data_IF_145087134732
#
_entry.id   IF_145087134732
#
_cell.length_a   1.000
_cell.length_b   1.000
_cell.length_c   1.000
_cell.angle_alpha   90.00
_cell.angle_beta   90.00
_cell.angle_gamma   90.00
#
_symmetry.space_group_name_H-M   'P 1'
#
loop_
_entity.id
_entity.type
_entity.pdbx_description
1 polymer ?
#
# COMPACT_ATOMS: atom_id res chain seq x y z
N UNK A 1 1.86 1.69 3.16
CA UNK A 1 3.04 1.82 3.99
C UNK A 1 3.42 0.05 4.42
N UNK A 2 4.36 -0.26 5.08
CA UNK A 2 4.75 -1.29 5.34
C UNK A 2 5.64 -1.64 6.51
N UNK A 3 5.01 -2.63 7.26
CA UNK A 3 5.32 -2.90 8.25
C UNK A 3 6.36 -4.19 8.29
N UNK A 4 7.52 -3.96 8.84
CA UNK A 4 8.58 -5.02 9.58
C UNK A 4 8.46 -5.71 10.58
N UNK A 5 7.32 -7.06 9.72
CA UNK A 5 7.19 -7.87 10.78
C UNK A 5 8.17 -9.44 10.96
N UNK A 6 8.80 -9.40 9.66
CA UNK A 6 9.61 -10.02 9.33
C UNK A 6 10.94 -10.45 10.43
N UNK A 7 11.75 -10.90 10.08
CA UNK A 7 12.88 -11.59 10.89
C UNK A 7 14.03 -10.26 11.75
N UNK A 8 13.61 -9.34 11.17
CA UNK A 8 14.62 -7.87 11.66
C UNK A 8 13.49 -6.75 11.55
N UNK A 9 12.35 -6.81 12.40
CA UNK A 9 11.11 -6.33 12.61
C UNK A 9 11.41 -6.20 14.15
N UNK A 10 10.95 -5.21 14.98
CA UNK A 10 10.83 -4.98 16.17
C UNK A 10 9.61 -6.07 16.85
N UNK A 11 9.86 -6.98 17.71
CA UNK A 11 9.35 -7.82 18.68
C UNK A 11 7.94 -7.27 18.60
N UNK A 12 7.15 -5.80 19.01
CA UNK A 12 5.84 -5.18 18.72
C UNK A 12 5.35 -5.38 17.30
N UNK A 13 5.94 -5.45 16.63
CA UNK A 13 5.21 -5.61 14.80
C UNK A 13 4.96 -6.94 14.83
N UNK A 14 5.44 -8.15 15.50
CA UNK A 14 4.84 -9.36 15.44
C UNK A 14 3.70 -9.73 15.43
N UNK A 15 3.25 -8.31 16.66
CA UNK A 15 1.68 -8.56 17.26
C UNK A 15 0.66 -8.04 16.36
N UNK A 16 -0.56 -8.89 15.65
CA UNK A 16 -1.39 -8.45 14.67
C UNK A 16 -2.16 -8.01 15.18
N UNK A 17 -2.64 -7.54 15.98
CA UNK A 17 -3.46 -6.71 17.11
C UNK A 17 -2.61 -5.30 16.95
N UNK A 18 -1.49 -5.17 17.20
CA UNK A 18 -0.99 -3.95 16.86
C UNK A 18 -0.79 -3.49 15.51
N UNK A 19 -0.36 -4.45 14.33
CA UNK A 19 -0.55 -4.01 13.21
C UNK A 19 -2.02 -3.57 12.71
N UNK A 20 -2.76 -4.35 12.95
CA UNK A 20 -4.01 -3.79 12.82
C UNK A 20 -4.94 -2.39 13.30
N UNK A 21 -4.24 -1.90 14.71
CA UNK A 21 -4.59 -0.55 15.49
C UNK A 21 -4.16 0.49 14.53
N UNK A 22 -2.65 0.10 13.86
CA UNK A 22 -1.81 0.86 13.22
C UNK A 22 -2.71 1.36 12.01
N UNK A 23 -3.38 0.61 11.43
CA UNK A 23 -3.87 0.92 10.07
C UNK A 23 -5.69 0.92 10.30
N UNK A 24 -6.41 0.69 11.83
CA UNK A 24 -7.24 1.22 11.73
C UNK A 24 -7.65 2.82 12.83
N UNK A 25 -6.29 3.44 12.73
CA UNK A 25 -6.09 4.74 13.15
C UNK A 25 -5.93 5.34 12.24
N UNK A 26 -5.48 5.41 10.85
CA UNK A 26 -5.82 6.16 9.90
C UNK A 26 -7.53 6.50 8.76
N UNK A 27 -7.51 7.37 9.30
CA UNK A 27 -8.71 7.84 8.13
C UNK A 27 -7.70 8.39 6.81
N UNK A 28 -7.85 7.40 6.02
CA UNK A 28 -7.32 7.57 4.44
C UNK A 28 -8.08 8.62 3.61
N UNK A 29 -9.25 9.37 3.98
CA UNK A 29 -10.23 10.04 3.45
C UNK A 29 -9.27 11.53 3.94
N UNK A 30 -9.18 11.67 4.98
CA UNK A 30 -8.99 12.86 5.55
C UNK A 30 -7.63 13.32 5.14
N UNK A 31 -6.69 11.93 5.16
CA UNK A 31 -5.25 11.65 4.41
C UNK A 31 -5.29 12.31 3.38
N UNK A 32 -6.19 12.01 2.12
CA UNK A 32 -5.81 12.50 0.99
C UNK A 32 -6.47 13.90 0.78
N UNK A 33 -7.23 13.89 1.79
CA UNK A 33 -8.15 15.38 1.84
C UNK A 33 -6.63 16.65 2.11
N UNK A 34 -5.98 16.09 3.14
CA UNK A 34 -4.80 16.91 3.68
C UNK A 34 -3.58 17.16 2.59
N UNK A 35 -3.44 16.15 1.80
CA UNK A 35 -1.85 16.21 0.87
C UNK A 35 -2.34 16.35 -0.60
N UNK A 36 -3.49 16.61 -1.04
CA UNK A 36 -4.23 17.08 -2.32
C UNK A 36 -5.26 16.89 -2.55
N UNK A 37 -5.76 17.05 -3.74
CA UNK A 37 -6.70 16.41 -4.35
C UNK A 37 -7.36 15.12 -4.75
N UNK A 38 -8.50 14.92 -4.62
CA UNK A 38 -9.03 13.13 -4.75
C UNK A 38 -8.59 13.09 -6.79
N UNK A 39 -8.36 13.86 -7.30
CA UNK A 39 -7.55 14.34 -8.81
C UNK A 39 -6.22 13.43 -9.04
N UNK A 40 -5.45 13.53 -8.05
CA UNK A 40 -4.16 13.06 -7.81
C UNK A 40 -3.72 12.27 -7.11
N UNK A 41 -4.51 11.76 -6.41
CA UNK A 41 -4.73 11.01 -5.10
C UNK A 41 -5.54 10.35 -4.98
N UNK A 42 -5.74 8.67 -4.79
CA UNK A 42 -6.86 8.29 -4.96
C UNK A 42 -6.81 7.67 -3.63
N UNK A 43 -8.08 7.31 -2.55
CA UNK A 43 -7.74 5.83 -1.60
C UNK A 43 -7.51 4.97 -1.97
N UNK A 44 -6.63 3.96 -1.78
CA UNK A 44 -6.66 2.99 -1.90
C UNK A 44 -7.51 2.00 -0.98
N UNK A 45 -8.33 0.89 -1.02
CA UNK A 45 -9.45 -0.13 -1.04
C UNK A 45 -8.42 -1.58 -0.96
N UNK A 46 -7.81 -1.59 -1.26
CA UNK A 46 -6.49 -3.16 -1.03
C UNK A 46 -5.02 -2.54 -1.77
N UNK A 47 -4.37 -3.29 -1.51
CA UNK A 47 -3.18 -3.58 -1.96
C UNK A 47 -3.03 -3.26 -3.66
N UNK A 48 -3.57 -4.08 -4.80
CA UNK A 48 -3.32 -3.78 -6.07
C UNK A 48 -4.27 -2.52 -6.30
N UNK A 49 -3.82 -2.15 -7.19
CA UNK A 49 -4.70 -0.68 -7.67
C UNK A 49 -5.43 -1.09 -8.54
N UNK A 50 -6.44 -0.33 -9.43
CA UNK A 50 -7.68 -0.64 -10.35
C UNK A 50 -6.95 -0.39 -11.46
N UNK A 51 -7.57 -0.85 -12.95
CA UNK A 51 -6.68 -0.87 -14.09
C UNK A 51 -6.22 -2.53 -14.26
N UNK A 52 -6.03 -3.14 -13.38
CA UNK A 52 -5.82 -4.37 -13.62
C UNK A 52 -6.90 -5.33 -13.86
N UNK A 53 -6.11 -6.43 -15.06
CA UNK A 53 -7.38 -7.46 -15.24
C UNK A 53 -7.31 -8.06 -14.10
N UNK A 54 -8.63 -8.48 -13.86
CA UNK A 54 -9.29 -9.77 -12.89
C UNK A 54 -10.10 -10.51 -13.56
N UNK A 55 -10.41 -11.78 -13.02
CA UNK A 55 -11.19 -12.78 -13.72
C UNK A 55 -12.48 -12.39 -14.84
N UNK A 56 -13.11 -11.36 -14.42
CA UNK A 56 -14.57 -10.82 -15.32
C UNK A 56 -14.38 -9.83 -15.53
N UNK A 57 -13.21 -8.54 -15.25
CA UNK A 57 -13.17 -7.71 -15.07
C UNK A 57 -11.74 -6.65 -15.04
N UNK A 58 -11.88 -5.67 -14.00
CA UNK A 58 -10.93 -5.27 -13.04
C UNK A 58 -10.77 -6.14 -11.97
N UNK A 59 -10.06 -6.13 -11.25
CA UNK A 59 -9.51 -6.90 -10.77
C UNK A 59 -10.12 -6.35 -8.87
N UNK A 60 -9.84 -4.74 -8.57
CA UNK A 60 -10.01 -4.45 -7.59
C UNK A 60 -11.73 -4.10 -7.80
N UNK A 61 -12.80 -4.51 -8.69
CA UNK A 61 -13.91 -3.81 -8.64
C UNK A 61 -14.66 -5.10 -8.99
N UNK A 62 -13.84 -6.40 -8.81
CA UNK A 62 -14.52 -7.74 -8.25
C UNK A 62 -15.52 -8.05 -6.99
N UNK A 63 -16.36 -8.80 -6.65
CA UNK A 63 -16.80 -8.97 -5.34
C UNK A 63 -15.79 -9.08 -4.58
N UNK A 64 -14.61 -9.95 -4.67
CA UNK A 64 -13.86 -10.41 -3.28
C UNK A 64 -13.01 -9.61 -3.35
N UNK A 65 -12.56 -8.42 -3.99
CA UNK A 65 -12.36 -7.58 -3.01
C UNK A 65 -12.32 -5.75 -3.34
N UNK A 66 -14.00 -6.08 -3.42
CA UNK A 66 -14.77 -4.92 -2.75
C UNK A 66 -15.20 -5.19 -1.45
N UNK A 67 -14.73 -5.82 -0.46
CA UNK A 67 -14.41 -5.84 0.85
C UNK A 67 -13.55 -4.85 1.48
N UNK A 68 -13.87 -4.24 2.10
CA UNK A 68 -13.55 -2.66 2.76
C UNK A 68 -12.45 -3.23 3.78
N UNK A 69 -11.27 -3.10 3.20
CA UNK A 69 -10.19 -3.28 4.20
C UNK A 69 -10.08 -2.20 5.49
N UNK A 70 -9.74 -3.02 6.63
CA UNK A 70 -10.09 -2.06 7.58
C UNK A 70 -10.04 -0.58 7.87
N UNK A 71 -11.51 -0.52 7.41
CA UNK A 71 -12.32 0.92 7.72
C UNK A 71 -11.40 1.89 9.37
N UNK A 72 -11.35 3.38 8.80
CA UNK A 72 -10.87 3.66 10.50
C UNK A 72 -11.57 3.80 11.40
N UNK A 73 -11.41 3.39 12.16
CA UNK A 73 -11.81 3.09 13.47
C UNK A 73 -11.40 3.71 14.84
N UNK A 74 -10.93 4.49 15.22
CA UNK A 74 -9.45 4.70 16.65
C UNK A 74 -10.39 4.09 17.52
N UNK A 75 -11.54 3.80 17.83
CA UNK A 75 -11.92 3.12 19.37
C UNK A 75 -11.16 1.84 18.82
N UNK A 76 -11.51 1.24 18.22
CA UNK A 76 -11.17 -0.23 17.60
C UNK A 76 -9.75 -0.39 18.03
N UNK A 77 -9.36 0.74 17.44
CA UNK A 77 -7.56 0.62 17.60
C UNK A 77 -7.08 1.07 18.70
N UNK A 78 -7.53 1.76 19.40
CA UNK A 78 -7.29 1.58 21.47
C UNK A 78 -7.29 0.49 22.09
N UNK A 79 -8.64 -0.02 21.73
CA UNK A 79 -9.05 -1.42 22.11
C UNK A 79 -8.07 -2.43 21.75
N UNK A 80 -7.57 -2.67 20.72
CA UNK A 80 -6.46 -3.59 20.43
C UNK A 80 -5.45 -3.19 20.91
N UNK A 81 -4.61 -1.99 20.85
CA UNK A 81 -3.41 -1.43 21.64
C UNK A 81 -3.52 -1.64 23.37
N UNK A 82 -4.55 -1.69 23.90
CA UNK A 82 -5.06 -1.94 25.16
C UNK A 82 -4.88 -3.40 25.42
N UNK A 83 -5.78 -4.59 24.99
CA UNK A 83 -5.28 -5.71 24.43
C UNK A 83 -3.90 -6.03 24.26
N UNK A 84 -3.06 -5.68 23.70
CA UNK A 84 -1.64 -6.01 23.63
C UNK A 84 -0.85 -5.26 25.09
N UNK A 85 -1.32 -4.77 26.00
CA UNK A 85 -0.66 -4.03 26.77
C UNK A 85 -0.01 -2.94 26.77
N UNK A 86 -0.51 -1.92 25.67
CA UNK A 86 -0.42 -0.52 25.60
C UNK A 86 -1.72 0.66 26.06
N UNK A 87 -1.13 1.33 26.98
CA UNK A 87 -2.44 2.47 27.05
C UNK A 87 -1.45 3.98 27.43
N UNK A 88 -2.28 4.56 28.13
CA UNK A 88 -1.81 5.86 28.21
C UNK A 88 -0.35 5.84 29.01
N UNK A 89 -0.50 5.58 29.87
CA UNK A 89 0.83 5.16 30.93
C UNK A 89 1.60 4.60 30.24
N UNK A 90 1.55 3.87 29.31
CA UNK A 90 2.41 2.65 28.62
C UNK A 90 2.65 3.20 26.91
N UNK A 91 2.48 4.17 26.48
CA UNK A 91 2.30 3.96 24.89
C UNK A 91 2.95 3.27 24.49
N UNK A 92 2.31 2.70 22.70
CA UNK A 92 3.36 2.08 21.80
C UNK A 92 3.98 3.43 21.31
N UNK A 93 5.50 3.31 21.58
CA UNK A 93 6.51 3.67 20.78
C UNK A 93 7.18 2.89 19.25
N UNK A 94 7.10 3.74 18.51
CA UNK A 94 7.84 2.86 17.30
C UNK A 94 8.29 4.47 16.20
N UNK A 95 8.82 3.56 15.15
CA UNK A 95 9.79 4.36 14.76
C UNK A 95 8.91 4.64 12.95
N UNK A 96 8.46 5.58 12.12
CA UNK A 96 8.09 5.55 11.09
C UNK A 96 9.42 6.24 9.61
N UNK A 97 9.55 5.51 9.09
CA UNK A 97 10.95 5.99 8.32
C UNK A 97 10.23 6.50 6.34
N UNK A 98 10.45 7.28 6.57
CA UNK A 98 10.61 7.89 4.89
C UNK A 98 11.38 8.33 3.81
N UNK A 99 11.13 8.88 2.39
CA UNK A 99 12.42 9.59 2.22
C UNK A 99 12.28 10.95 1.88
N UNK A 100 13.10 11.59 1.80
CA UNK A 100 13.10 13.13 1.76
C UNK A 100 12.54 13.86 0.50
N UNK A 101 11.12 13.93 0.44
CA UNK A 101 10.37 14.70 -0.34
C UNK A 101 9.17 15.33 0.62
N UNK A 102 8.73 16.47 -0.19
CA UNK A 102 7.43 17.15 0.79
C UNK A 102 6.36 16.21 0.81
N UNK A 103 6.04 15.81 -0.23
CA UNK A 103 4.57 15.04 0.17
C UNK A 103 5.14 13.96 0.79
N UNK A 104 5.95 12.93 1.39
CA UNK A 104 6.10 12.31 1.94
C UNK A 104 6.41 12.56 3.59
N UNK A 105 6.79 13.98 3.84
CA UNK A 105 7.12 14.91 5.35
C UNK A 105 5.64 15.51 5.47
N UNK A 106 4.56 15.50 4.70
CA UNK A 106 3.32 15.85 4.89
C UNK A 106 2.78 14.48 5.09
N UNK A 107 2.70 13.66 4.54
CA UNK A 107 2.08 12.45 4.76
C UNK A 107 2.18 11.84 6.15
N UNK A 108 4.10 11.84 6.64
CA UNK A 108 3.86 11.50 8.16
C UNK A 108 3.82 12.03 9.03
N UNK A 109 3.59 13.66 8.88
CA UNK A 109 3.33 14.48 9.89
C UNK A 109 2.08 14.00 10.18
N UNK A 110 1.11 14.25 8.88
CA UNK A 110 -0.30 13.48 9.50
C UNK A 110 -0.55 12.22 10.29
N UNK A 111 0.03 10.72 9.48
CA UNK A 111 0.08 9.89 10.35
C UNK A 111 0.39 10.21 11.65
N UNK A 112 1.42 10.61 11.96
CA UNK A 112 1.91 10.65 12.98
C UNK A 112 0.67 11.49 14.07
N UNK A 113 0.11 12.24 13.59
CA UNK A 113 -1.33 12.93 14.60
C UNK A 113 -2.11 12.24 14.73
N UNK A 114 -2.43 11.32 13.50
CA UNK A 114 -3.81 10.47 13.54
C UNK A 114 -3.13 8.99 14.68
N UNK A 115 -2.20 8.84 14.44
CA UNK A 115 -1.76 7.47 15.53
C UNK A 115 -1.63 8.16 16.86
N UNK A 116 -0.97 9.59 17.06
CA UNK A 116 -1.28 9.85 18.36
C UNK A 116 -2.52 9.95 18.93
N UNK A 117 -3.71 10.51 18.28
CA UNK A 117 -4.97 10.31 18.79
C UNK A 117 -5.22 9.31 19.34
N UNK A 118 -4.66 8.09 18.76
CA UNK A 118 -5.10 6.84 19.29
C UNK A 118 -4.07 6.13 20.89
N UNK A 119 -3.14 6.64 21.11
CA UNK A 119 -1.94 6.63 22.44
C UNK A 119 -1.19 6.12 21.52
N UNK A 120 -0.52 6.21 20.38
CA UNK A 120 0.98 5.66 19.95
C UNK A 120 1.99 6.76 19.46
N UNK A 121 2.76 6.91 20.07
CA UNK A 121 3.85 7.62 19.94
C UNK A 121 5.13 7.33 18.92
N UNK A 122 4.59 7.74 18.18
CA UNK A 122 5.75 8.03 16.54
C UNK A 122 6.72 8.81 16.34
N UNK A 123 8.05 7.95 15.98
CA UNK A 123 9.09 9.34 15.91
C UNK A 123 9.23 9.19 14.53
N UNK A 124 9.45 10.38 13.84
CA UNK A 124 9.36 10.01 12.34
C UNK A 124 10.58 10.44 11.90
N UNK A 125 11.62 9.62 11.15
CA UNK A 125 13.26 9.80 10.35
C UNK A 125 12.59 9.67 9.41
N UNK A 126 13.63 10.60 8.71
CA UNK A 126 13.59 11.19 7.11
C UNK A 126 15.14 10.72 7.10
N UNK A 127 14.79 10.31 5.56
CA UNK A 127 16.10 9.91 5.12
C UNK A 127 16.21 10.23 3.64
N UNK A 128 17.83 10.44 3.08
CA UNK A 128 18.23 10.77 1.78
C UNK A 128 17.73 9.76 0.98
N UNK A 129 16.90 10.22 -0.49
CA UNK A 129 16.46 8.98 -1.43
C UNK A 129 17.18 8.08 -1.56
N UNK A 130 18.47 7.97 -2.04
CA UNK A 130 19.40 7.30 -2.55
C UNK A 130 19.89 5.93 -1.27
N UNK A 131 19.99 6.54 -0.10
CA UNK A 131 20.14 5.87 1.13
C UNK A 131 18.77 5.07 2.06
N UNK A 132 17.53 5.52 1.39
CA UNK A 132 16.28 5.08 1.72
C UNK A 132 16.28 3.95 1.56
N UNK A 133 16.27 3.22 0.22
CA UNK A 133 15.70 2.37 -0.64
C UNK A 133 17.13 1.20 0.25
N UNK A 134 18.52 1.49 0.13
CA UNK A 134 19.14 0.25 0.64
C UNK A 134 18.54 -0.16 1.94
N UNK A 135 18.37 0.92 2.66
CA UNK A 135 18.36 0.79 4.27
C UNK A 135 16.65 -0.37 4.71
N UNK A 136 14.94 -0.01 3.64
CA UNK A 136 14.06 -1.02 3.46
C UNK A 136 14.61 -2.26 3.00
N UNK A 137 15.07 -2.25 1.91
CA UNK A 137 15.79 -3.56 1.37
C UNK A 137 16.84 -4.10 2.37
N UNK A 138 17.31 -3.64 3.13
CA UNK A 138 18.14 -4.62 4.20
C UNK A 138 17.45 -5.15 5.44
N UNK A 139 16.07 -4.33 5.67
CA UNK A 139 14.82 -4.36 6.71
C UNK A 139 15.62 -3.50 8.17
N UNK A 140 16.15 -2.38 7.77
CA UNK A 140 16.31 -1.45 8.61
C UNK A 140 15.09 -0.62 8.84
N UNK A 141 14.06 -0.15 9.09
CA UNK A 141 12.64 0.37 9.78
C UNK A 141 11.74 -0.63 10.68
N UNK A 142 11.17 0.10 11.25
CA UNK A 142 9.90 -0.72 11.99
C UNK A 142 8.27 -0.39 10.88
N UNK A 143 8.30 0.81 10.46
CA UNK A 143 7.11 0.84 9.26
C UNK A 143 7.83 2.25 8.82
N UNK A 144 7.61 1.48 7.14
CA UNK A 144 8.08 2.82 6.17
C UNK A 144 6.98 3.10 5.35
N UNK A 145 7.37 4.27 4.68
CA UNK A 145 6.85 4.84 3.42
C UNK A 145 7.23 3.93 1.86
N UNK A 146 6.33 2.92 1.63
CA UNK A 146 6.44 1.99 0.30
C UNK A 146 5.36 2.50 -0.72
N UNK A 147 6.00 2.62 -2.07
CA UNK A 147 5.55 3.22 -3.11
C UNK A 147 6.02 2.35 -3.96
N UNK A 148 4.71 1.51 -5.24
CA UNK A 148 5.18 0.61 -6.00
C UNK A 148 4.32 0.49 -7.03
N UNK A 149 4.94 0.66 -8.31
CA UNK A 149 4.43 0.19 -9.46
C UNK A 149 4.57 -0.89 -10.05
N UNK A 150 3.80 -1.87 -10.66
CA UNK A 150 4.09 -3.15 -11.08
C UNK A 150 3.66 -3.50 -12.61
N UNK A 151 3.71 -4.25 -12.95
CA UNK A 151 3.20 -4.53 -14.26
C UNK A 151 1.68 -4.88 -14.32
N UNK A 152 1.07 -5.31 -15.54
CA UNK A 152 -0.05 -5.61 -15.82
C UNK A 152 -0.79 -7.25 -15.08
N UNK A 153 -0.22 -7.46 -14.24
CA UNK A 153 -0.65 -8.44 -13.50
C UNK A 153 -0.81 -8.37 -11.95
N UNK A 154 -2.01 -8.68 -11.60
CA UNK A 154 -1.96 -8.64 -10.16
C UNK A 154 -0.54 -9.52 -9.17
N UNK A 155 -0.30 -10.51 -9.71
CA UNK A 155 0.68 -11.39 -9.07
C UNK A 155 2.01 -10.82 -8.59
N UNK A 156 2.65 -9.74 -9.67
CA UNK A 156 3.54 -8.92 -9.69
C UNK A 156 3.50 -7.74 -8.44
N UNK A 157 2.21 -7.34 -8.08
CA UNK A 157 2.42 -6.68 -6.75
C UNK A 157 2.70 -7.88 -5.27
N UNK A 158 1.98 -8.92 -5.22
CA UNK A 158 1.74 -9.82 -4.26
C UNK A 158 3.20 -10.37 -4.30
N UNK A 159 4.00 -11.10 -5.08
CA UNK A 159 5.01 -11.48 -4.74
C UNK A 159 6.65 -10.58 -4.13
N UNK A 160 6.00 -9.60 -4.15
CA UNK A 160 6.87 -8.43 -3.65
C UNK A 160 7.01 -8.89 -1.87
N UNK A 161 5.72 -9.38 -1.70
CA UNK A 161 6.04 -9.78 -0.36
C UNK A 161 6.46 -11.14 0.54
N UNK A 162 6.70 -12.08 -0.36
CA UNK A 162 6.95 -13.25 -0.45
C UNK A 162 8.35 -13.04 0.33
N UNK A 163 8.69 -14.02 1.08
CA UNK A 163 10.10 -14.24 1.78
C UNK A 163 11.25 -14.12 0.87
N UNK A 164 12.53 -13.48 1.44
CA UNK A 164 13.43 -13.87 0.42
C UNK A 164 13.74 -12.12 -0.53
N UNK A 165 12.17 -11.47 -1.22
CA UNK A 165 12.44 -10.98 -2.20
C UNK A 165 13.35 -9.48 -1.37
N UNK A 166 13.93 -8.82 -2.31
CA UNK A 166 15.22 -8.29 -1.77
C UNK A 166 14.23 -6.20 -1.91
N UNK A 167 13.50 -6.71 -2.13
CA UNK A 167 12.48 -5.29 -2.61
C UNK A 167 11.82 -4.28 -1.41
N UNK A 168 11.50 -5.13 -0.07
CA UNK A 168 11.44 -4.94 0.96
C UNK A 168 11.45 -5.81 2.12
N UNK A 169 12.57 -6.15 3.17
CA UNK A 169 12.80 -7.04 4.07
C UNK A 169 11.79 -6.92 5.28
N UNK A 170 10.37 -6.92 4.54
CA UNK A 170 9.22 -6.85 5.73
C UNK A 170 8.24 -7.91 6.46
N UNK A 171 8.31 -9.31 5.60
CA UNK A 171 7.54 -10.24 5.87
C UNK A 171 8.40 -11.22 5.45
N UNK A 172 7.86 -12.57 6.50
CA UNK A 172 8.60 -13.58 6.43
C UNK A 172 7.66 -14.79 6.97
N UNK A 173 7.01 -15.12 6.11
CA UNK A 173 6.05 -15.90 6.53
C UNK A 173 5.39 -16.80 5.24
N UNK A 174 5.58 -17.94 5.65
CA UNK A 174 5.48 -19.19 4.76
C UNK A 174 4.46 -19.98 4.02
N UNK A 175 3.25 -19.31 4.82
CA UNK A 175 1.65 -19.59 4.64
C UNK A 175 1.67 -18.45 3.58
N UNK A 176 1.76 -17.49 3.67
CA UNK A 176 1.81 -16.05 2.20
C UNK A 176 2.77 -17.12 0.79
N UNK A 177 3.81 -16.86 1.11
CA UNK A 177 4.62 -17.23 0.35
C UNK A 177 4.05 -18.57 -0.07
N UNK A 178 3.41 -19.44 0.34
CA UNK A 178 2.69 -20.40 0.04
C UNK A 178 1.48 -20.48 -0.86
N UNK A 179 0.71 -19.17 -0.26
CA UNK A 179 -0.44 -19.26 -1.37
C UNK A 179 0.16 -18.41 -2.28
N UNK A 180 1.21 -17.45 -2.33
CA UNK A 180 1.47 -16.91 -4.08
C UNK A 180 2.28 -17.56 -4.82
N UNK A 181 3.31 -18.70 -4.36
CA UNK A 181 3.64 -20.21 -5.01
C UNK A 181 2.36 -20.55 -6.09
N UNK A 182 1.32 -20.81 -5.05
CA UNK A 182 0.51 -22.18 -5.10
C UNK A 182 -0.65 -21.45 -6.35
N UNK A 183 -0.91 -20.14 -6.26
CA UNK A 183 -1.26 -19.56 -7.34
C UNK A 183 -0.59 -19.46 -8.95
N UNK A 184 0.12 -19.30 -8.46
CA UNK A 184 1.07 -19.47 -10.09
C UNK A 184 0.98 -20.90 -11.01
N UNK A 185 0.96 -22.03 -10.20
CA UNK A 185 0.60 -23.29 -10.70
C UNK A 185 -0.68 -23.21 -11.68
N UNK A 186 -1.94 -22.38 -11.28
CA UNK A 186 -3.38 -22.31 -11.68
C UNK A 186 -3.52 -22.73 -13.09
N UNK A 187 -3.53 -23.19 -13.58
CA UNK A 187 -3.88 -22.90 -15.05
C UNK A 187 -5.44 -22.56 -15.63
N UNK A 188 -6.59 -22.53 -14.61
CA UNK A 188 -7.94 -21.76 -15.16
C UNK A 188 -7.83 -20.04 -14.27
N UNK A 189 -7.72 -19.34 -15.27
CA UNK A 189 -8.00 -17.86 -15.24
C UNK A 189 -9.01 -17.74 -13.95
N UNK A 190 -9.87 -18.01 -13.90
CA UNK A 190 -10.95 -17.41 -12.69
C UNK A 190 -10.24 -18.01 -11.22
N UNK A 191 -9.54 -19.27 -10.93
CA UNK A 191 -9.70 -19.79 -10.09
C UNK A 191 -7.84 -19.06 -9.80
N UNK A 192 -7.55 -18.63 -10.95
CA UNK A 192 -6.23 -17.81 -10.39
C UNK A 192 -6.41 -16.72 -10.00
N UNK A 193 -7.44 -16.15 -10.24
CA UNK A 193 -7.38 -14.42 -10.38
C UNK A 193 -8.10 -14.86 -8.12
N UNK A 194 -8.90 -15.74 -8.30
CA UNK A 194 -9.35 -15.83 -6.77
C UNK A 194 -8.44 -16.46 -5.83
N UNK A 195 -7.22 -16.98 -6.23
CA UNK A 195 -6.36 -17.22 -5.44
C UNK A 195 -5.77 -16.31 -5.08
N UNK A 196 -4.96 -14.85 -6.29
CA UNK A 196 -4.86 -14.12 -5.73
C UNK A 196 -5.92 -12.94 -4.89
N UNK A 197 -6.39 -12.81 -4.81
CA UNK A 197 -7.64 -12.12 -4.15
C UNK A 197 -7.71 -12.55 -2.89
N UNK A 198 -7.65 -14.39 -2.47
CA UNK A 198 -7.47 -14.96 -1.18
C UNK A 198 -5.83 -13.87 -0.18
N UNK A 199 -4.61 -14.29 -1.67
CA UNK A 199 -3.03 -13.73 -1.16
C UNK A 199 -3.30 -12.12 -0.72
N UNK A 200 -4.75 -10.93 -1.12
CA UNK A 200 -4.33 -10.23 -1.12
C UNK A 200 -4.69 -10.03 0.37
N UNK A 201 -6.31 -10.32 0.71
CA UNK A 201 -7.11 -10.80 1.99
C UNK A 201 -5.78 -10.66 3.10
N UNK A 202 -5.06 -11.76 2.48
CA UNK A 202 -4.34 -12.37 3.90
C UNK A 202 -3.20 -11.31 4.27
N UNK A 203 -2.83 -10.80 2.97
CA UNK A 203 -1.94 -10.18 3.48
C UNK A 203 -1.93 -8.19 4.01
N UNK A 204 -3.24 -7.77 3.34
CA UNK A 204 -3.63 -6.53 3.82
C UNK A 204 -4.89 -6.77 5.07
N UNK A 205 -5.31 -7.68 5.42
CA UNK A 205 -6.64 -7.71 6.27
C UNK A 205 -6.38 -8.41 7.32
N UNK A 206 -5.96 -9.79 7.46
CA UNK A 206 -5.71 -10.94 8.00
C UNK A 206 -4.69 -10.94 8.69
N UNK A 207 -3.09 -10.44 7.76
CA UNK A 207 -2.20 -10.17 8.53
C UNK A 207 -1.35 -8.73 9.40
N UNK A 208 -1.98 -7.82 7.88
CA UNK A 208 -1.91 -6.45 8.13
C UNK A 208 -0.11 -6.27 7.71
N UNK A 209 0.21 -6.95 6.95
CA UNK A 209 1.71 -6.47 6.57
C UNK A 209 2.00 -5.43 6.09
N UNK A 210 1.10 -5.13 5.09
CA UNK A 210 0.99 -3.92 4.27
C UNK A 210 -0.46 -3.05 4.38
N UNK A 211 -0.72 -1.46 4.64
CA UNK A 211 -1.73 -0.65 4.83
C UNK A 211 -1.28 0.06 3.57
N UNK A 212 -2.61 -0.32 2.63
CA UNK A 212 -2.68 0.66 1.19
C UNK A 212 -3.31 1.69 1.89
N UNK A 213 -2.71 3.08 1.08
CA UNK A 213 -2.89 4.42 1.23
C UNK A 213 -3.79 5.06 0.41
N UNK A 214 -2.75 5.28 -0.42
CA UNK A 214 -3.47 5.48 -1.86
C UNK A 214 -2.69 5.42 -3.12
N UNK A 215 -3.12 5.92 -4.20
CA UNK A 215 -2.84 5.80 -5.79
C UNK A 215 -2.40 7.28 -5.87
N UNK A 216 -0.97 7.19 -6.80
CA UNK A 216 -0.70 8.37 -7.47
C UNK A 216 -1.59 8.18 -9.24
N UNK A 217 -2.54 9.11 -9.44
CA UNK A 217 -3.00 9.76 -10.36
C UNK A 217 -1.74 10.04 -11.55
N UNK A 218 -1.51 10.20 -12.27
CA UNK A 218 -0.66 10.97 -13.38
C UNK A 218 -1.77 11.74 -14.12
N UNK A 219 -1.76 12.97 -13.97
CA UNK A 219 -2.69 13.76 -14.89
C UNK A 219 -1.92 13.80 -16.31
N UNK A 220 -2.52 13.71 -17.37
CA UNK A 220 -2.28 14.28 -18.62
C UNK A 220 -2.67 14.98 -19.44
N UNK A 221 -2.19 16.23 -20.00
CA UNK A 221 -2.88 17.10 -21.08
C UNK A 221 -2.36 17.19 -22.17
N UNK A 222 -3.67 17.01 -23.02
CA UNK A 222 -3.27 16.58 -24.42
C UNK A 222 -4.33 17.63 -24.64
N UNK A 223 -3.10 18.34 -25.83
CA UNK A 223 -4.05 19.66 -26.86
C UNK A 223 -5.33 18.72 -27.89
N UNK A 224 -6.19 19.57 -27.71
CA UNK A 224 -7.70 18.93 -28.58
C UNK A 224 -7.35 18.26 -30.07
N UNK A 225 -6.51 18.62 -30.21
CA UNK A 225 -6.23 18.31 -32.15
C UNK A 225 -5.20 17.28 -31.91
N UNK A 226 -4.62 16.41 -30.63
CA UNK A 226 -4.05 15.49 -30.50
C UNK A 226 -4.76 14.10 -30.55
N UNK A 227 -4.71 13.21 -31.63
CA UNK A 227 -5.77 12.26 -31.33
C UNK A 227 -4.82 11.22 -31.42
N UNK A 228 -5.46 9.69 -30.91
CA UNK A 228 -5.09 8.27 -30.92
C UNK A 228 -3.82 8.18 -30.07
N UNK A 229 -3.61 8.85 -28.83
CA UNK A 229 -2.84 8.65 -27.81
C UNK A 229 -3.69 7.21 -26.96
N UNK A 230 -2.69 6.21 -26.98
CA UNK A 230 -3.40 5.24 -26.10
C UNK A 230 -2.95 5.19 -24.14
N UNK A 231 -2.93 4.77 -23.77
CA UNK A 231 -2.74 4.57 -22.08
C UNK A 231 -2.14 3.24 -22.11
N UNK A 232 -1.00 2.88 -21.72
CA UNK A 232 -0.69 1.68 -21.42
C UNK A 232 0.11 1.82 -19.77
N UNK A 233 -1.01 1.91 -19.19
CA UNK A 233 -0.79 1.90 -17.54
C UNK A 233 -0.34 3.05 -17.16
N UNK A 234 0.66 3.59 -16.67
CA UNK A 234 1.42 5.12 -16.53
C UNK A 234 1.66 5.68 -17.94
N UNK A 235 2.20 4.57 -18.58
CA UNK A 235 2.85 5.51 -19.93
C UNK A 235 1.97 5.75 -20.98
N UNK A 236 2.17 6.54 -21.73
CA UNK A 236 1.11 7.36 -23.06
C UNK A 236 2.21 6.34 -23.88
N UNK A 237 1.26 5.60 -25.13
CA UNK A 237 2.01 5.56 -26.26
C UNK A 237 1.86 5.65 -27.33
N UNK A 238 2.39 6.31 -28.23
CA UNK A 238 2.49 7.94 -29.63
C UNK A 238 2.06 7.11 -30.33
N UNK A 239 2.38 5.71 -30.75
CA UNK A 239 2.75 4.99 -32.33
C UNK A 239 1.67 4.96 -33.07
N UNK A 240 0.03 5.55 -33.09
CA UNK A 240 -0.80 5.59 -33.55
C UNK A 240 -1.47 7.32 -32.89
N UNK A 241 -0.68 8.10 -33.02
CA UNK A 241 -1.02 9.23 -32.90
C UNK A 241 -1.34 10.46 -34.24
N UNK A 242 -1.61 10.97 -34.36
CA UNK A 242 -2.42 11.87 -35.20
C UNK A 242 -2.55 13.74 -34.86
N UNK A 243 -2.16 14.26 -35.52
CA UNK A 243 -2.50 16.02 -35.23
C UNK A 243 -3.00 16.56 -35.88
N UNK A 244 -3.73 16.95 -35.99
CA UNK A 244 -4.68 17.77 -37.13
C UNK A 244 -4.54 19.55 -36.86
N UNK A 245 -4.76 19.69 -38.03
CA UNK A 245 -4.21 21.45 -38.05
C UNK A 245 -5.56 22.00 -36.91
N UNK A 246 -4.62 23.17 -36.34
CA UNK A 246 -5.09 23.90 -35.39
C UNK A 246 -6.60 24.14 -35.75
N UNK A 247 -7.87 24.19 -35.39
CA UNK A 247 -8.65 25.28 -35.97
C UNK A 247 -8.97 26.56 -35.61
N UNK A 248 -8.71 27.30 -36.75
CA UNK A 248 -8.29 29.12 -36.69
C UNK A 248 -9.72 29.77 -35.62
#
# INVERSE_FOLDING_TARGET
LAINSGSTGPETMQNVDVRRALALAIDKDALVSAVGSSEYYKVLNGYIPEGLAGAEGDFRLEEDAKEKYLEYDPEEAKALLAKAGYDESNPLKLTYKYSQTQLHADVAQILQQMWQNVGIDCELTVVESGVFYDQIDNGDFEICRYGYSAGDDPSQYLSLWTTGQQVVAAVDDPTYDKMVDEAGYLVDHTEYMNALHAAEHYLVQEMVYVIPLFNYNTPCLLKTNVKGVQMWGLNPYFGSVTVEAAAE
#
